data_IF_949062849239
#
_entry.id   IF_949062849239
#
_cell.length_a   1.000
_cell.length_b   1.000
_cell.length_c   1.000
_cell.angle_alpha   90.00
_cell.angle_beta   90.00
_cell.angle_gamma   90.00
#
_symmetry.space_group_name_H-M   'P 1'
#
loop_
_entity.id
_entity.type
_entity.pdbx_description
1 polymer ?
#
# COMPACT_ATOMS: atom_id res chain seq x y z
N UNK A 1 -41.26 -11.62 -7.04
CA UNK A 1 -41.41 -11.69 -5.72
C UNK A 1 -39.89 -12.20 -5.21
N UNK A 2 -39.09 -11.35 -6.00
CA UNK A 2 -37.48 -11.75 -5.44
C UNK A 2 -36.69 -10.94 -4.65
N UNK A 3 -37.58 -11.37 -3.10
CA UNK A 3 -36.93 -11.33 -1.98
C UNK A 3 -35.49 -12.07 -1.40
N UNK A 4 -34.43 -11.47 -1.14
CA UNK A 4 -33.48 -12.65 -0.53
C UNK A 4 -33.90 -12.90 0.88
N UNK A 5 -33.54 -14.26 1.22
CA UNK A 5 -34.26 -15.11 2.06
C UNK A 5 -33.32 -14.25 3.25
N UNK A 6 -34.56 -13.60 4.13
CA UNK A 6 -34.01 -12.87 5.61
C UNK A 6 -32.95 -13.50 6.21
N UNK A 7 -32.75 -14.83 6.06
CA UNK A 7 -31.31 -15.03 6.46
C UNK A 7 -30.05 -15.06 6.24
N UNK A 8 -30.50 -14.86 4.52
CA UNK A 8 -28.88 -14.69 3.95
C UNK A 8 -28.75 -12.66 4.23
N UNK A 9 -29.63 -11.89 4.51
CA UNK A 9 -29.60 -10.70 4.53
C UNK A 9 -28.82 -10.79 5.76
N UNK A 10 -29.44 -11.28 7.15
CA UNK A 10 -28.61 -11.15 8.42
C UNK A 10 -27.19 -11.92 7.99
N UNK A 11 -26.87 -12.57 7.64
CA UNK A 11 -25.28 -13.38 7.04
C UNK A 11 -24.64 -12.55 6.26
N UNK A 12 -25.34 -11.74 5.58
CA UNK A 12 -24.30 -11.07 4.90
C UNK A 12 -24.27 -9.83 5.93
N UNK A 13 -25.02 -9.26 6.44
CA UNK A 13 -24.90 -7.80 7.19
C UNK A 13 -23.57 -8.29 8.45
N UNK A 14 -23.77 -9.53 8.67
CA UNK A 14 -22.79 -10.05 9.93
C UNK A 14 -21.31 -10.34 9.11
N UNK A 15 -21.07 -10.33 7.76
CA UNK A 15 -20.46 -10.77 6.72
C UNK A 15 -19.48 -9.54 6.77
N UNK A 16 -20.59 -8.53 6.33
CA UNK A 16 -19.40 -7.22 6.23
C UNK A 16 -19.16 -6.23 7.45
N UNK A 17 -20.00 -6.50 8.11
CA UNK A 17 -19.65 -5.76 9.98
C UNK A 17 -18.63 -6.40 10.24
N UNK A 18 -18.27 -7.83 10.18
CA UNK A 18 -16.84 -8.34 10.80
C UNK A 18 -15.61 -8.10 9.51
N UNK A 19 -16.11 -8.05 8.15
CA UNK A 19 -14.97 -7.78 7.34
C UNK A 19 -14.71 -6.09 7.68
N UNK A 20 -15.50 -5.27 7.79
CA UNK A 20 -15.31 -3.83 8.05
C UNK A 20 -14.68 -3.58 9.51
N UNK A 21 -15.11 -4.30 10.42
CA UNK A 21 -13.68 -4.23 11.38
C UNK A 21 -12.79 -4.96 11.56
N UNK A 22 -12.48 -6.24 10.70
CA UNK A 22 -11.15 -6.89 10.71
C UNK A 22 -10.42 -5.93 9.42
N UNK A 23 -10.95 -5.48 8.46
CA UNK A 23 -10.09 -4.03 7.92
C UNK A 23 -9.75 -3.20 8.37
N UNK A 24 -10.44 -2.12 9.41
CA UNK A 24 -10.37 -1.00 9.82
C UNK A 24 -9.19 -1.48 11.20
N UNK A 25 -9.04 -2.63 11.83
CA UNK A 25 -8.00 -2.90 12.59
C UNK A 25 -6.62 -3.20 11.90
N UNK A 26 -6.76 -4.02 10.66
CA UNK A 26 -5.67 -4.22 9.90
C UNK A 26 -4.93 -3.05 9.36
N UNK A 27 -5.99 -1.69 9.03
CA UNK A 27 -5.12 -0.71 8.67
C UNK A 27 -5.23 -0.42 9.45
N UNK A 28 -5.35 -0.13 10.97
CA UNK A 28 -5.00 0.82 11.86
C UNK A 28 -3.67 0.10 12.39
N UNK A 29 -3.41 -1.31 12.24
CA UNK A 29 -2.07 -1.54 13.11
C UNK A 29 -0.76 -2.00 11.90
N UNK A 30 -1.35 -1.83 10.47
CA UNK A 30 -0.36 -1.38 9.21
C UNK A 30 0.14 0.11 9.48
N UNK A 31 -0.83 1.07 9.53
CA UNK A 31 -0.70 2.36 9.94
C UNK A 31 0.01 2.96 11.06
N UNK A 32 -0.19 2.14 12.23
CA UNK A 32 0.88 2.33 13.37
C UNK A 32 2.37 1.41 13.09
N UNK A 33 2.00 0.13 12.75
CA UNK A 33 3.34 -0.84 12.76
C UNK A 33 4.32 0.28 11.60
N UNK A 34 3.98 0.76 10.49
CA UNK A 34 4.77 1.37 9.95
C UNK A 34 4.96 2.72 9.77
N UNK A 35 4.44 3.39 10.70
CA UNK A 35 4.75 4.50 11.38
C UNK A 35 6.22 4.91 11.33
N UNK A 36 6.90 6.43 10.69
CA UNK A 36 8.36 6.88 11.45
C UNK A 36 8.78 7.85 11.94
N UNK A 37 9.14 8.61 13.27
CA UNK A 37 9.51 9.46 13.74
C UNK A 37 10.88 9.63 13.48
N UNK A 38 11.41 10.84 12.63
CA UNK A 38 12.59 11.28 12.73
C UNK A 38 12.88 12.68 12.92
N UNK A 39 13.95 12.20 13.86
CA UNK A 39 14.52 13.43 14.78
C UNK A 39 14.98 15.48 13.82
N UNK A 40 13.82 15.87 13.71
CA UNK A 40 14.06 17.30 13.58
C UNK A 40 14.30 18.60 13.96
N UNK A 41 15.24 19.39 13.83
CA UNK A 41 15.23 20.55 14.74
C UNK A 41 14.83 21.84 13.57
N UNK A 42 13.83 21.98 14.14
CA UNK A 42 13.69 23.56 13.25
C UNK A 42 13.25 24.54 14.34
N UNK A 43 13.18 25.73 14.46
CA UNK A 43 12.99 26.92 15.40
C UNK A 43 11.89 27.01 14.37
N UNK A 44 10.15 27.56 15.25
CA UNK A 44 9.15 27.86 14.39
C UNK A 44 8.80 28.88 15.72
N UNK A 45 7.87 29.99 15.40
CA UNK A 45 7.54 30.35 16.36
C UNK A 45 5.78 30.48 16.44
N UNK A 46 5.24 29.58 16.76
CA UNK A 46 3.50 29.88 16.53
C UNK A 46 2.76 30.85 16.67
N UNK A 47 3.41 31.89 17.54
CA UNK A 47 3.21 33.66 17.56
C UNK A 47 2.53 34.18 15.38
N UNK A 48 3.73 33.32 15.25
CA UNK A 48 3.59 33.87 13.40
C UNK A 48 3.82 32.70 12.69
N UNK A 49 2.67 31.62 12.55
CA UNK A 49 3.24 31.00 11.91
C UNK A 49 3.08 31.21 10.56
N UNK A 50 4.69 30.66 10.10
CA UNK A 50 4.47 30.89 8.20
C UNK A 50 3.43 30.30 7.43
N UNK A 51 3.15 30.99 6.61
CA UNK A 51 2.38 30.83 5.68
C UNK A 51 2.50 29.48 5.43
N UNK A 52 1.31 28.79 5.12
CA UNK A 52 1.21 27.63 4.69
C UNK A 52 1.74 26.13 6.06
N UNK A 53 1.63 26.78 7.02
CA UNK A 53 2.13 25.58 8.81
C UNK A 53 0.42 26.08 8.97
N UNK A 54 -0.14 24.83 9.23
CA UNK A 54 -1.68 24.15 10.15
C UNK A 54 -1.35 23.95 11.24
N UNK A 55 -2.05 24.28 12.16
CA UNK A 55 -2.22 23.06 13.41
C UNK A 55 -3.03 22.13 13.07
N UNK A 56 -3.03 20.88 13.29
CA UNK A 56 -3.76 20.18 13.08
C UNK A 56 -4.32 19.45 14.10
N UNK A 57 -3.90 19.13 15.12
CA UNK A 57 -4.01 18.71 16.20
C UNK A 57 -2.76 19.55 17.36
N UNK A 58 -3.93 20.39 18.48
CA UNK A 58 -3.69 20.48 19.74
C UNK A 58 -2.62 19.56 20.73
N UNK A 59 -2.74 18.30 20.85
CA UNK A 59 -2.16 17.46 21.65
C UNK A 59 -1.78 15.96 20.94
N UNK A 60 -0.61 16.10 20.77
CA UNK A 60 0.10 14.59 20.42
C UNK A 60 0.95 13.84 21.55
N UNK A 61 0.71 12.83 21.97
CA UNK A 61 1.33 12.24 22.96
C UNK A 61 2.49 11.10 22.28
N UNK A 62 3.92 11.75 22.54
CA UNK A 62 4.33 10.83 21.82
C UNK A 62 6.17 10.49 23.08
N UNK A 63 6.43 9.25 23.43
CA UNK A 63 7.75 9.46 24.25
C UNK A 63 6.90 10.29 25.77
N UNK A 64 5.92 9.58 26.14
CA UNK A 64 5.26 10.72 27.56
C UNK A 64 5.33 12.66 27.38
N UNK A 65 5.74 13.02 26.08
CA UNK A 65 5.80 14.49 25.99
C UNK A 65 4.75 14.75 25.36
N UNK A 66 4.15 15.95 25.39
CA UNK A 66 2.46 16.25 24.45
C UNK A 66 3.31 17.57 23.42
N UNK A 67 3.33 17.01 22.50
CA UNK A 67 3.27 17.62 21.27
C UNK A 67 2.17 18.34 20.81
N UNK A 68 2.44 19.59 19.79
CA UNK A 68 1.23 20.04 18.52
C UNK A 68 1.91 19.43 17.49
N UNK A 69 0.74 18.78 16.62
CA UNK A 69 1.04 18.35 15.51
C UNK A 69 0.28 19.48 14.78
N UNK A 70 1.88 19.62 13.92
CA UNK A 70 1.74 20.60 12.51
C UNK A 70 1.74 20.27 11.30
N UNK A 71 1.45 20.71 10.72
CA UNK A 71 1.07 20.53 9.36
C UNK A 71 1.67 21.31 8.58
N UNK A 72 2.63 21.36 7.92
CA UNK A 72 3.52 22.22 6.70
C UNK A 72 2.81 21.74 5.05
N UNK A 73 2.27 23.02 4.75
CA UNK A 73 1.97 22.53 3.24
C UNK A 73 2.09 23.91 2.24
N UNK A 74 3.18 24.11 1.86
CA UNK A 74 3.59 25.24 0.60
C UNK A 74 4.51 26.07 1.64
N UNK A 75 5.00 25.95 2.63
CA UNK A 75 5.97 26.57 3.38
C UNK A 75 7.01 27.09 2.77
N UNK A 76 8.05 28.27 2.58
CA UNK A 76 9.33 27.83 2.24
C UNK A 76 10.21 27.52 3.04
N UNK A 77 9.71 27.47 4.70
CA UNK A 77 10.57 27.80 5.46
C UNK A 77 11.03 25.89 5.88
N UNK A 78 9.65 25.48 5.98
CA UNK A 78 9.76 23.74 6.50
C UNK A 78 9.22 23.37 5.06
N UNK A 79 10.08 22.63 5.19
CA UNK A 79 9.42 21.29 4.15
C UNK A 79 7.96 20.52 4.14
N UNK A 80 7.33 20.24 3.04
CA UNK A 80 5.99 19.72 3.23
C UNK A 80 5.81 18.43 4.03
N UNK A 81 4.78 18.50 4.97
CA UNK A 81 4.84 17.13 6.02
C UNK A 81 4.22 17.35 7.22
N UNK A 82 4.09 16.42 8.47
CA UNK A 82 3.89 16.81 9.15
C UNK A 82 4.83 16.65 10.47
N UNK A 83 4.68 17.47 11.48
CA UNK A 83 6.08 18.16 12.50
C UNK A 83 5.31 17.60 13.88
N UNK A 84 5.79 17.18 14.67
CA UNK A 84 5.34 17.40 16.40
C UNK A 84 6.19 18.55 16.60
N UNK A 85 6.17 19.40 17.34
CA UNK A 85 5.87 20.74 17.74
C UNK A 85 6.05 20.93 19.29
N UNK A 86 6.95 21.07 19.96
CA UNK A 86 7.04 21.25 21.80
C UNK A 86 6.43 22.79 22.14
N UNK A 87 5.97 23.12 22.68
CA UNK A 87 5.30 24.50 23.02
C UNK A 87 6.98 24.88 24.13
N UNK A 88 7.42 23.83 25.15
CA UNK A 88 8.29 24.24 26.02
C UNK A 88 9.72 24.42 25.28
N UNK A 89 10.11 24.46 24.34
CA UNK A 89 11.26 24.16 23.68
C UNK A 89 10.60 25.17 22.27
N UNK A 90 9.76 25.78 22.04
CA UNK A 90 9.36 26.24 21.00
C UNK A 90 10.03 25.57 19.08
N UNK A 91 10.36 24.08 19.13
CA UNK A 91 11.02 23.94 17.99
C UNK A 91 10.14 23.12 17.77
N UNK A 92 10.26 22.58 16.38
CA UNK A 92 10.01 21.24 15.95
C UNK A 92 10.96 20.59 16.26
N UNK A 93 10.81 19.25 16.64
CA UNK A 93 11.79 18.32 17.39
C UNK A 93 11.26 16.84 16.08
N UNK A 94 10.50 16.55 15.73
CA UNK A 94 10.11 15.08 15.15
C UNK A 94 9.15 15.39 14.02
N UNK A 95 9.59 14.93 12.47
CA UNK A 95 9.04 14.91 11.76
C UNK A 95 8.57 13.27 11.56
N UNK A 96 7.12 13.53 11.68
CA UNK A 96 6.08 12.43 12.12
C UNK A 96 5.76 12.01 10.29
N UNK A 97 6.13 10.44 10.33
CA UNK A 97 5.67 9.84 9.00
C UNK A 97 4.49 9.04 8.93
N UNK A 98 3.24 9.08 8.20
CA UNK A 98 1.84 8.27 8.43
C UNK A 98 2.90 7.03 8.06
N UNK A 99 2.22 5.63 8.67
CA UNK A 99 2.83 4.20 8.30
C UNK A 99 2.07 4.03 6.59
N UNK A 100 1.19 4.46 6.72
CA UNK A 100 0.19 4.78 5.17
C UNK A 100 0.18 5.99 4.45
N UNK A 101 1.15 5.87 3.57
CA UNK A 101 1.45 6.80 2.55
C UNK A 101 2.57 7.47 2.93
N UNK A 102 3.21 6.72 3.33
CA UNK A 102 5.04 7.05 3.97
C UNK A 102 5.93 5.90 3.32
N UNK A 103 7.23 6.07 3.42
CA UNK A 103 8.19 5.32 2.12
C UNK A 103 7.72 4.03 2.30
N UNK A 104 7.64 3.33 3.39
CA UNK A 104 7.68 1.46 3.42
C UNK A 104 6.28 1.59 2.92
N UNK A 105 5.28 2.36 3.02
CA UNK A 105 3.23 1.83 2.23
C UNK A 105 3.40 3.02 1.43
N UNK A 106 4.15 3.44 0.26
CA UNK A 106 3.61 4.12 -0.49
C UNK A 106 2.25 4.37 -0.81
N UNK A 107 1.72 5.16 -1.09
CA UNK A 107 -0.17 5.41 -1.02
C UNK A 107 -0.63 6.50 -2.21
N UNK A 108 0.35 6.04 -3.58
CA UNK A 108 0.35 7.28 -4.48
C UNK A 108 -1.05 7.74 -4.61
N UNK A 109 -1.98 6.58 -5.51
CA UNK A 109 -2.94 7.35 -4.87
C UNK A 109 -4.21 8.24 -4.36
N UNK A 110 -3.32 8.25 -3.36
CA UNK A 110 -4.62 9.03 -2.20
C UNK A 110 -3.66 10.52 -2.00
N UNK A 111 -2.45 10.20 -2.36
CA UNK A 111 -1.49 11.71 -2.19
C UNK A 111 -2.24 12.20 -3.31
N UNK A 112 -1.89 12.02 -4.69
CA UNK A 112 -2.80 12.49 -5.83
C UNK A 112 -4.33 13.26 -5.91
N UNK A 113 -5.03 12.43 -5.07
CA UNK A 113 -6.68 12.98 -4.96
C UNK A 113 -6.21 14.27 -3.52
N UNK A 114 -5.32 13.41 -2.28
CA UNK A 114 -5.20 14.85 -1.37
C UNK A 114 -4.58 16.00 -2.28
N UNK A 115 -3.54 16.06 -2.66
CA UNK A 115 -2.85 17.48 -3.63
C UNK A 115 -4.18 18.04 -4.49
N UNK A 116 -5.07 17.07 -5.13
CA UNK A 116 -6.07 17.82 -6.05
C UNK A 116 -7.04 18.49 -4.87
N UNK A 117 -7.58 17.87 -4.41
CA UNK A 117 -8.60 17.97 -3.35
C UNK A 117 -7.87 19.58 -2.32
N UNK A 118 -6.81 19.63 -1.84
CA UNK A 118 -5.89 21.10 -1.21
C UNK A 118 -5.58 22.11 -1.87
N UNK A 119 -5.55 21.61 -3.53
CA UNK A 119 -5.28 22.71 -4.64
C UNK A 119 -6.77 23.33 -4.86
N UNK A 120 -7.76 22.63 -5.18
CA UNK A 120 -8.86 23.04 -5.41
C UNK A 120 -9.00 24.24 -4.28
N UNK A 121 -9.27 23.49 -2.75
CA UNK A 121 -9.88 23.94 -1.73
C UNK A 121 -8.89 25.51 -1.31
N UNK A 122 -7.51 25.33 -1.60
CA UNK A 122 -6.81 26.82 -1.66
C UNK A 122 -6.30 27.40 -2.87
N UNK A 123 -6.92 27.08 -3.60
CA UNK A 123 -7.12 27.52 -4.92
C UNK A 123 -5.55 28.23 -5.28
N UNK A 124 -4.99 27.08 -5.00
CA UNK A 124 -3.36 26.46 -5.44
C UNK A 124 -3.47 25.62 -6.41
N UNK A 125 -4.07 24.97 -7.37
CA UNK A 125 -4.04 24.45 -8.16
C UNK A 125 -2.66 24.29 -9.30
N UNK A 126 -1.69 23.57 -9.57
CA UNK A 126 -0.99 23.95 -10.57
C UNK A 126 -1.27 23.59 -11.91
N UNK A 127 -2.34 24.92 -12.44
CA UNK A 127 -3.27 24.79 -13.68
C UNK A 127 -2.43 24.19 -14.75
N UNK A 128 -0.88 24.67 -15.44
CA UNK A 128 -0.18 24.66 -16.02
C UNK A 128 0.04 22.79 -16.14
N UNK A 129 0.24 22.34 -14.97
CA UNK A 129 0.07 20.78 -14.98
C UNK A 129 -0.61 20.10 -15.53
N UNK A 130 -1.73 20.79 -14.94
CA UNK A 130 -3.31 19.89 -15.61
C UNK A 130 -3.97 20.07 -16.81
N UNK A 131 -3.13 21.54 -17.69
CA UNK A 131 -3.83 21.20 -19.05
C UNK A 131 -2.53 20.85 -20.05
N UNK A 132 -1.52 20.45 -19.00
CA UNK A 132 -0.65 19.74 -19.99
C UNK A 132 -1.22 18.15 -20.15
N UNK A 133 -1.34 17.81 -19.03
CA UNK A 133 -1.99 16.64 -18.96
C UNK A 133 -3.00 16.14 -20.10
N UNK A 134 -3.85 17.42 -19.86
CA UNK A 134 -5.48 17.41 -20.95
C UNK A 134 -4.60 17.32 -22.17
N UNK A 135 -4.00 18.54 -22.81
CA UNK A 135 -3.21 18.18 -23.62
C UNK A 135 -2.75 16.99 -24.43
N UNK A 136 -2.25 16.61 -23.46
CA UNK A 136 -1.18 14.72 -23.68
C UNK A 136 -1.95 13.87 -24.18
N UNK A 137 -3.32 13.83 -22.95
CA UNK A 137 -4.48 12.86 -23.43
C UNK A 137 -4.80 12.85 -24.65
N UNK A 138 -5.52 14.42 -25.09
CA UNK A 138 -5.59 14.27 -26.58
C UNK A 138 -4.88 14.48 -27.16
N UNK A 139 -3.68 14.54 -27.93
CA UNK A 139 -2.54 13.65 -28.53
C UNK A 139 -2.48 12.29 -28.91
N UNK A 140 -2.52 11.78 -27.28
CA UNK A 140 -2.99 10.18 -27.32
C UNK A 140 -4.10 9.42 -27.68
N UNK A 141 -5.05 10.10 -27.45
CA UNK A 141 -6.21 9.91 -28.40
C UNK A 141 -6.08 10.16 -29.56
N UNK A 142 -5.91 10.92 -30.22
CA UNK A 142 -5.65 11.34 -31.77
C UNK A 142 -4.68 10.22 -32.39
N UNK A 143 -3.34 9.78 -31.28
CA UNK A 143 -3.22 8.83 -31.86
C UNK A 143 -3.39 7.00 -31.71
N UNK A 144 -4.91 6.88 -31.30
CA UNK A 144 -5.85 5.49 -31.37
C UNK A 144 -5.41 4.76 -30.11
N UNK A 145 -4.63 5.42 -29.02
CA UNK A 145 -4.45 4.84 -28.01
C UNK A 145 -5.37 4.96 -27.13
N UNK A 146 -5.87 4.25 -26.30
CA UNK A 146 -6.39 4.05 -24.73
C UNK A 146 -6.15 4.92 -23.98
N UNK A 147 -6.35 6.49 -23.98
CA UNK A 147 -5.85 7.42 -23.26
C UNK A 147 -6.15 6.84 -21.61
N UNK A 148 -6.73 6.45 -20.90
CA UNK A 148 -7.00 5.63 -19.95
C UNK A 148 -5.78 4.93 -19.26
N UNK A 149 -5.54 3.49 -20.39
CA UNK A 149 -3.95 2.81 -20.07
C UNK A 149 -2.54 3.40 -20.21
N UNK A 150 -2.80 4.46 -21.26
CA UNK A 150 -1.74 4.92 -21.46
C UNK A 150 -0.95 5.87 -19.53
N UNK A 151 -2.23 6.73 -19.52
CA UNK A 151 -2.36 7.49 -17.75
C UNK A 151 -1.70 6.66 -16.98
N UNK A 152 -2.51 5.34 -16.79
CA UNK A 152 -2.04 4.35 -15.57
C UNK A 152 -0.85 3.48 -16.20
N UNK A 153 -0.26 3.71 -17.08
CA UNK A 153 0.84 2.85 -17.12
C UNK A 153 2.05 4.16 -16.83
N UNK A 154 2.17 5.00 -17.31
CA UNK A 154 2.96 5.93 -17.28
C UNK A 154 2.92 6.42 -15.93
N UNK A 155 1.96 6.04 -14.46
CA UNK A 155 2.18 6.40 -13.17
C UNK A 155 2.98 5.35 -12.64
N UNK A 156 2.80 3.79 -12.92
CA UNK A 156 2.95 2.73 -12.23
C UNK A 156 4.74 2.75 -12.71
N UNK A 157 5.74 2.19 -11.67
CA UNK A 157 6.90 1.93 -11.68
C UNK A 157 6.95 0.67 -13.07
N UNK A 158 8.12 0.76 -13.74
CA UNK A 158 8.57 0.10 -14.62
C UNK A 158 7.96 -1.36 -14.15
N UNK A 159 8.71 -1.67 -13.43
CA UNK A 159 8.65 -3.23 -13.13
C UNK A 159 6.78 -3.76 -13.16
N UNK A 160 6.48 -3.00 -12.02
CA UNK A 160 4.82 -2.98 -11.87
C UNK A 160 4.12 -2.87 -13.57
N UNK A 161 4.69 -1.92 -14.42
CA UNK A 161 4.52 -2.13 -15.77
C UNK A 161 4.35 -3.39 -16.69
N UNK A 162 5.40 -3.74 -16.56
CA UNK A 162 6.50 -5.05 -17.24
C UNK A 162 5.84 -6.00 -16.87
N UNK A 163 5.30 -6.59 -15.40
CA UNK A 163 4.44 -7.63 -15.20
C UNK A 163 3.19 -7.49 -15.67
N UNK A 164 2.43 -6.72 -15.37
CA UNK A 164 1.37 -6.41 -16.27
C UNK A 164 1.49 -6.75 -17.73
N UNK A 165 2.46 -5.88 -18.83
CA UNK A 165 2.19 -6.30 -19.78
C UNK A 165 2.52 -7.87 -19.90
N UNK A 166 3.47 -8.66 -19.12
CA UNK A 166 3.62 -9.87 -19.46
C UNK A 166 2.82 -10.73 -19.06
N UNK A 167 1.67 -10.36 -18.28
CA UNK A 167 0.70 -11.09 -18.20
C UNK A 167 -0.34 -11.44 -19.17
N UNK A 168 -0.35 -10.06 -20.00
CA UNK A 168 -1.22 -8.91 -21.10
C UNK A 168 -0.51 -10.20 -22.11
N UNK A 169 0.20 -10.25 -22.02
CA UNK A 169 0.83 -10.77 -23.27
C UNK A 169 0.53 -13.02 -23.49
N UNK A 170 1.29 -13.53 -21.81
CA UNK A 170 0.64 -14.50 -22.04
C UNK A 170 -0.83 -14.98 -21.69
N UNK A 171 -1.66 -13.93 -21.82
CA UNK A 171 -3.35 -14.26 -22.26
C UNK A 171 -3.39 -14.09 -23.43
N UNK A 172 -2.45 -12.91 -24.38
CA UNK A 172 -2.74 -13.35 -25.73
C UNK A 172 -2.51 -14.57 -26.80
N UNK A 173 -1.12 -15.02 -25.90
CA UNK A 173 -0.68 -16.43 -26.93
C UNK A 173 -1.95 -17.49 -25.96
N UNK A 174 -2.34 -17.46 -24.97
CA UNK A 174 -3.48 -18.60 -24.74
C UNK A 174 -4.46 -18.53 -25.83
N UNK A 175 -4.98 -17.08 -25.79
CA UNK A 175 -6.07 -16.94 -26.26
C UNK A 175 -6.03 -17.33 -28.10
N UNK A 176 -5.05 -17.01 -28.59
CA UNK A 176 -4.02 -17.55 -30.04
C UNK A 176 -3.87 -18.76 -30.32
N UNK A 177 -3.85 -19.52 -29.32
CA UNK A 177 -3.41 -21.13 -29.60
C UNK A 177 -4.26 -21.80 -28.97
N UNK A 178 -5.75 -21.22 -28.46
CA UNK A 178 -7.01 -22.09 -28.00
C UNK A 178 -7.73 -21.53 -29.06
N UNK A 179 -8.11 -22.85 -30.14
CA UNK A 179 -8.81 -23.80 -31.43
C UNK A 179 -10.08 -23.40 -30.48
N UNK A 180 -11.03 -23.93 -29.50
CA UNK A 180 -12.10 -24.16 -29.06
C UNK A 180 -13.02 -22.75 -28.31
N UNK A 181 -13.59 -22.06 -29.20
CA UNK A 181 -14.77 -21.62 -28.11
C UNK A 181 -14.81 -20.43 -27.14
N UNK A 182 -14.76 -19.09 -27.53
CA UNK A 182 -15.00 -18.23 -26.78
C UNK A 182 -16.08 -18.35 -25.62
N UNK A 183 -15.72 -19.15 -24.56
CA UNK A 183 -16.43 -19.46 -23.77
C UNK A 183 -16.87 -18.71 -22.62
N UNK A 184 -18.16 -16.93 -23.46
CA UNK A 184 -18.48 -15.92 -22.88
C UNK A 184 -18.74 -16.42 -21.29
N UNK A 185 -18.31 -17.14 -20.69
CA UNK A 185 -18.75 -17.64 -18.85
C UNK A 185 -18.17 -16.34 -18.35
N UNK A 186 -19.11 -15.21 -17.29
CA UNK A 186 -18.31 -14.11 -16.81
C UNK A 186 -17.46 -14.50 -16.14
N UNK A 187 -16.95 -15.81 -15.94
CA UNK A 187 -15.43 -15.63 -15.46
C UNK A 187 -14.76 -16.84 -15.95
N UNK A 188 -13.34 -16.87 -17.20
CA UNK A 188 -12.64 -17.65 -17.96
C UNK A 188 -11.81 -18.27 -16.49
N UNK A 189 -11.74 -19.57 -16.32
CA UNK A 189 -11.39 -19.97 -15.40
C UNK A 189 -9.48 -19.82 -15.14
N UNK A 190 -9.14 -19.47 -16.16
CA UNK A 190 -7.49 -18.88 -15.59
C UNK A 190 -7.92 -17.62 -15.26
N UNK A 191 -9.10 -16.81 -15.30
CA UNK A 191 -9.07 -15.27 -14.60
C UNK A 191 -9.74 -15.95 -12.97
N UNK A 192 -10.28 -17.05 -12.52
CA UNK A 192 -10.96 -17.73 -11.52
C UNK A 192 -9.65 -17.21 -10.45
N UNK A 193 -8.62 -18.61 -11.45
CA UNK A 193 -7.08 -18.79 -10.91
C UNK A 193 -6.45 -17.94 -10.38
N UNK A 194 -6.26 -16.84 -11.90
CA UNK A 194 -5.69 -15.65 -11.30
C UNK A 194 -6.27 -15.24 -10.15
N UNK A 195 -7.36 -14.29 -10.14
CA UNK A 195 -7.78 -13.68 -8.45
C UNK A 195 -7.86 -14.57 -7.66
N UNK A 196 -7.38 -16.27 -7.39
CA UNK A 196 -7.57 -16.52 -6.30
C UNK A 196 -5.79 -16.04 -5.48
N UNK A 197 -4.91 -16.58 -6.92
CA UNK A 197 -3.59 -16.62 -6.66
C UNK A 197 -3.05 -14.63 -5.96
N UNK A 198 -3.87 -13.68 -6.27
CA UNK A 198 -3.42 -12.26 -6.09
C UNK A 198 -4.64 -12.38 -4.53
N UNK A 199 -5.52 -13.04 -4.60
CA UNK A 199 -5.90 -13.16 -3.00
C UNK A 199 -5.28 -13.84 -2.10
N UNK A 200 -4.48 -15.04 -2.41
CA UNK A 200 -3.83 -15.81 -1.60
C UNK A 200 -2.19 -14.88 -1.12
N UNK A 201 -1.91 -14.24 -2.29
CA UNK A 201 -0.85 -13.39 -1.85
C UNK A 201 -0.71 -12.01 -1.16
N UNK A 202 -1.85 -11.44 -1.57
CA UNK A 202 -2.97 -10.90 -0.11
C UNK A 202 -2.52 -11.48 1.43
N UNK A 203 -3.28 -12.10 1.40
CA UNK A 203 -3.25 -13.13 2.77
C UNK A 203 -2.07 -12.75 3.66
N UNK A 204 -1.09 -13.63 2.55
CA UNK A 204 0.07 -14.24 2.89
C UNK A 204 0.97 -12.74 3.26
N UNK A 205 0.62 -11.97 2.34
CA UNK A 205 1.41 -10.21 2.63
C UNK A 205 0.77 -10.34 4.00
N UNK A 206 0.29 -10.16 4.22
CA UNK A 206 -1.20 -9.76 5.69
C UNK A 206 -0.61 -10.76 6.75
N UNK A 207 -0.25 -11.86 6.44
CA UNK A 207 0.41 -12.75 7.46
C UNK A 207 1.67 -12.61 7.60
N UNK A 208 2.50 -11.93 7.35
CA UNK A 208 3.75 -11.65 7.10
C UNK A 208 4.01 -10.33 7.83
N UNK A 209 3.12 -8.90 7.74
CA UNK A 209 3.62 -8.40 8.52
C UNK A 209 3.07 -8.29 9.71
N UNK A 210 1.73 -8.90 10.00
CA UNK A 210 1.26 -9.59 11.48
C UNK A 210 2.43 -10.03 11.90
N UNK A 211 3.12 -11.19 11.62
CA UNK A 211 4.59 -11.86 12.33
C UNK A 211 5.01 -10.74 12.51
N UNK A 212 5.51 -9.95 11.63
CA UNK A 212 6.68 -8.78 11.50
C UNK A 212 6.22 -8.25 12.80
N UNK A 213 5.16 -7.48 12.74
CA UNK A 213 4.74 -7.18 14.20
C UNK A 213 4.67 -7.49 15.34
N UNK A 214 4.23 -9.01 15.06
CA UNK A 214 3.98 -9.79 16.60
C UNK A 214 5.48 -10.22 17.44
N UNK A 215 6.43 -9.62 16.60
CA UNK A 215 8.29 -9.73 16.68
C UNK A 215 8.60 -8.68 17.33
N UNK A 216 7.89 -7.08 16.98
CA UNK A 216 8.39 -6.28 17.52
C UNK A 216 8.42 -5.96 19.33
N UNK A 217 9.24 -5.83 19.99
CA UNK A 217 9.33 -5.54 21.00
C UNK A 217 8.92 -4.51 21.90
N UNK A 218 8.24 -3.17 21.04
CA UNK A 218 7.41 -1.95 21.69
C UNK A 218 6.08 -3.00 21.60
N UNK A 219 5.66 -4.08 20.76
CA UNK A 219 3.84 -4.16 21.36
C UNK A 219 3.37 -4.79 22.12
N UNK A 220 4.07 -5.48 23.22
CA UNK A 220 3.90 -5.24 24.37
C UNK A 220 3.63 -4.29 25.59
N UNK A 221 3.85 -3.30 25.31
CA UNK A 221 3.03 -2.29 25.82
C UNK A 221 1.89 -1.55 25.63
N UNK A 222 2.23 -1.52 24.04
CA UNK A 222 0.58 -1.52 23.55
C UNK A 222 -0.59 -2.09 23.39
N UNK A 223 -0.50 -3.19 24.23
CA UNK A 223 -1.58 -4.31 23.81
C UNK A 223 -2.24 -4.23 25.13
N UNK A 224 -3.07 -5.05 25.20
CA UNK A 224 -3.77 -4.95 26.67
C UNK A 224 -3.27 -6.44 26.91
N UNK A 225 -2.88 -6.64 28.68
CA UNK A 225 -1.99 -7.24 28.99
C UNK A 225 -1.88 -9.14 29.04
N UNK A 226 -3.52 -8.86 29.13
CA UNK A 226 -3.78 -10.40 29.19
C UNK A 226 -4.33 -11.10 28.15
N UNK A 227 -4.13 -10.53 26.76
CA UNK A 227 -4.01 -10.55 25.38
C UNK A 227 -2.07 -10.96 24.95
N UNK A 228 -1.49 -9.82 25.35
CA UNK A 228 0.29 -10.31 25.51
C UNK A 228 0.62 -11.41 25.92
N UNK A 229 -0.61 -12.17 27.20
CA UNK A 229 0.06 -13.18 27.95
C UNK A 229 -0.74 -14.48 27.55
N UNK A 230 -2.03 -14.33 26.77
CA UNK A 230 -2.24 -15.62 26.01
C UNK A 230 -1.56 -15.76 24.64
N UNK A 231 -1.00 -14.94 23.95
CA UNK A 231 -0.23 -14.88 22.36
C UNK A 231 1.28 -15.30 22.75
N UNK A 232 1.40 -14.59 24.03
CA UNK A 232 3.07 -15.14 24.55
C UNK A 232 4.09 -14.10 23.85
N UNK A 233 3.82 -12.65 23.82
CA UNK A 233 4.64 -11.82 23.21
C UNK A 233 5.49 -11.31 23.85
N UNK A 234 6.85 -10.98 23.10
CA UNK A 234 6.74 -10.76 21.80
C UNK A 234 7.74 -12.29 21.06
N UNK A 235 7.15 -12.94 19.89
CA UNK A 235 6.88 -14.05 19.41
C UNK A 235 8.30 -13.73 19.29
N UNK A 236 9.44 -15.00 19.84
CA UNK A 236 10.79 -14.95 19.17
C UNK A 236 11.09 -14.47 17.53
N UNK A 237 12.19 -13.49 17.61
CA UNK A 237 12.70 -12.93 16.01
C UNK A 237 13.09 -14.31 14.93
N UNK A 238 13.43 -15.68 15.75
CA UNK A 238 13.90 -17.19 14.51
C UNK A 238 12.34 -17.91 14.01
N UNK A 239 11.35 -17.77 14.87
CA UNK A 239 10.35 -19.39 14.73
C UNK A 239 9.80 -18.75 13.30
N UNK A 240 10.17 -17.69 12.25
CA UNK A 240 9.83 -17.54 10.91
C UNK A 240 10.21 -17.33 9.99
N UNK A 241 11.74 -16.91 10.86
CA UNK A 241 12.78 -16.63 9.54
C UNK A 241 12.96 -17.90 8.85
N UNK A 242 12.32 -18.47 8.28
CA UNK A 242 12.40 -19.89 7.60
C UNK A 242 13.43 -19.48 6.35
N UNK A 243 13.50 -18.40 5.52
CA UNK A 243 14.15 -17.84 4.43
C UNK A 243 15.43 -17.93 4.75
N UNK A 244 16.01 -16.27 5.97
CA UNK A 244 16.92 -16.57 6.21
C UNK A 244 18.13 -18.09 6.55
N UNK A 245 17.24 -18.67 7.04
CA UNK A 245 17.79 -19.69 8.03
C UNK A 245 17.85 -20.40 7.20
N UNK A 246 17.14 -20.99 6.13
CA UNK A 246 17.15 -22.22 5.04
C UNK A 246 18.34 -21.82 4.12
N UNK A 247 17.87 -20.86 3.22
CA UNK A 247 18.58 -20.08 2.19
C UNK A 247 19.46 -19.06 2.68
N UNK A 248 20.45 -18.54 3.43
CA UNK A 248 20.95 -17.34 3.41
C UNK A 248 21.63 -16.73 2.47
N UNK A 249 21.49 -17.53 1.31
CA UNK A 249 22.29 -16.38 -0.39
C UNK A 249 20.97 -15.73 -0.78
N UNK A 250 19.94 -16.24 0.03
CA UNK A 250 18.70 -15.32 -0.78
C UNK A 250 18.49 -14.30 0.60
N UNK A 251 18.75 -14.22 1.48
CA UNK A 251 18.39 -13.14 1.97
C UNK A 251 19.41 -12.03 1.74
N UNK A 252 17.93 -10.94 2.10
CA UNK A 252 18.49 -9.04 1.80
C UNK A 252 19.68 -8.92 2.77
N UNK A 253 20.51 -8.54 2.43
CA UNK A 253 22.11 -8.33 3.14
C UNK A 253 22.29 -6.89 2.89
N UNK A 254 21.89 -5.76 4.08
CA UNK A 254 21.95 -4.51 4.12
C UNK A 254 22.81 -3.21 3.03
N UNK A 255 23.50 -3.86 2.52
CA UNK A 255 25.08 -3.74 1.78
C UNK A 255 25.39 -3.85 0.67
N UNK A 256 24.18 -4.38 -0.04
CA UNK A 256 24.42 -4.28 -1.63
C UNK A 256 22.44 -4.84 -2.19
N UNK A 257 22.89 -3.82 -3.64
CA UNK A 257 21.65 -3.41 -3.88
C UNK A 257 21.11 -4.45 -4.94
N UNK A 258 20.16 -5.17 -4.93
CA UNK A 258 19.71 -6.59 -5.83
C UNK A 258 20.77 -7.71 -6.60
N UNK A 259 20.94 -8.64 -5.25
CA UNK A 259 21.85 -9.65 -5.67
C UNK A 259 20.97 -10.15 -6.99
N UNK A 260 21.67 -10.85 -8.39
CA UNK A 260 20.73 -11.26 -9.43
C UNK A 260 20.56 -12.50 -8.79
N UNK A 261 20.67 -13.50 -7.91
CA UNK A 261 20.27 -14.35 -7.17
C UNK A 261 18.71 -14.22 -6.68
N UNK A 262 18.45 -13.09 -6.22
CA UNK A 262 17.30 -12.59 -5.87
C UNK A 262 15.76 -12.34 -7.02
N UNK A 263 16.79 -11.66 -7.69
CA UNK A 263 15.92 -11.25 -9.03
C UNK A 263 15.67 -12.38 -9.88
N UNK A 264 16.84 -13.31 -9.97
CA UNK A 264 16.45 -14.47 -10.93
C UNK A 264 15.50 -15.65 -9.97
N UNK A 265 15.48 -15.77 -8.69
CA UNK A 265 14.79 -16.38 -8.13
C UNK A 265 13.14 -16.33 -8.55
N UNK A 266 12.80 -14.77 -8.68
CA UNK A 266 11.64 -13.72 -8.49
C UNK A 266 11.69 -14.11 -9.92
N UNK A 267 12.41 -14.55 -10.52
CA UNK A 267 11.87 -14.73 -12.46
C UNK A 267 11.55 -15.91 -12.72
N UNK A 268 12.18 -16.65 -11.92
CA UNK A 268 12.03 -18.75 -11.97
C UNK A 268 10.28 -18.48 -11.47
N UNK A 269 10.65 -17.97 -10.51
CA UNK A 269 8.72 -18.38 -9.44
C UNK A 269 7.68 -17.85 -10.28
N UNK A 270 8.23 -16.49 -10.83
CA UNK A 270 7.33 -15.84 -12.25
C UNK A 270 6.85 -16.50 -13.32
N UNK A 271 8.21 -17.51 -13.69
CA UNK A 271 7.83 -18.84 -14.57
C UNK A 271 6.80 -19.47 -14.79
N UNK A 272 6.96 -19.85 -13.36
CA UNK A 272 6.49 -21.06 -13.02
C UNK A 272 5.22 -20.57 -13.11
N UNK A 273 4.86 -20.02 -12.61
CA UNK A 273 3.45 -19.02 -12.08
C UNK A 273 2.85 -18.98 -13.17
N UNK A 274 3.30 -18.39 -14.10
CA UNK A 274 2.86 -18.45 -15.42
C UNK A 274 2.74 -19.64 -16.32
N UNK A 275 3.73 -20.45 -16.18
CA UNK A 275 3.62 -22.01 -16.92
C UNK A 275 2.25 -22.76 -16.28
N UNK A 276 1.71 -22.62 -14.62
CA UNK A 276 1.33 -23.28 -13.76
C UNK A 276 -0.11 -22.68 -14.83
N UNK A 277 -0.11 -20.79 -14.51
CA UNK A 277 -1.42 -20.94 -15.57
C UNK A 277 -1.64 -21.38 -16.59
N UNK A 278 -0.65 -21.19 -17.47
CA UNK A 278 -0.98 -21.99 -18.76
C UNK A 278 -1.29 -22.85 -18.80
N UNK A 279 -0.79 -23.59 -17.98
CA UNK A 279 -1.61 -25.23 -17.94
C UNK A 279 -3.13 -25.07 -17.35
N UNK A 280 -3.49 -24.65 -16.33
CA UNK A 280 -4.66 -24.50 -15.77
C UNK A 280 -6.07 -24.21 -16.63
N UNK A 281 -5.03 -22.95 -17.45
CA UNK A 281 -6.52 -22.55 -17.62
C UNK A 281 -6.78 -23.12 -19.06
N UNK A 282 -6.12 -24.36 -19.85
CA UNK A 282 -6.64 -25.14 -20.59
C UNK A 282 -7.46 -26.27 -20.14
N UNK A 283 -7.73 -27.12 -18.72
CA UNK A 283 -8.12 -27.45 -18.52
C UNK A 283 -9.72 -27.20 -17.61
N UNK A 284 -11.17 -27.55 -18.08
CA UNK A 284 -12.45 -27.05 -17.62
C UNK A 284 -12.81 -27.88 -16.49
N UNK A 285 -13.08 -26.74 -15.93
CA UNK A 285 -13.73 -26.64 -14.97
C UNK A 285 -15.08 -27.70 -14.95
N UNK A 286 -14.99 -28.69 -14.68
CA UNK A 286 -16.10 -29.32 -14.43
C UNK A 286 -16.39 -29.33 -13.20
#
# INVERSE_FOLDING_TARGET
>A
MGATPVLQQWGLLVGVTISTIAIGATLSLMNKGLEKFSPVHIPVNLQALPTGVKIERDSFEHQGKNYVLINALGSREIPDGEFLYDRSTKRIEVQWAPGIGGDKAPAPQARLMATVINGILNQRLPWRLVLMGVALVLAVEILGIRSLAFAVGTYLSIGTTATMFAGGLIRWLVEATSKKGKEEGEASPGALYSSGLIAAGGIFGLLGIVINLLQDPEIATHVPGWFAHVLRLPWRADLFAFGPKHWPSLAPSNLVPLTDAQSFFGLMMFLVLAASLFIFARKKLD
#
